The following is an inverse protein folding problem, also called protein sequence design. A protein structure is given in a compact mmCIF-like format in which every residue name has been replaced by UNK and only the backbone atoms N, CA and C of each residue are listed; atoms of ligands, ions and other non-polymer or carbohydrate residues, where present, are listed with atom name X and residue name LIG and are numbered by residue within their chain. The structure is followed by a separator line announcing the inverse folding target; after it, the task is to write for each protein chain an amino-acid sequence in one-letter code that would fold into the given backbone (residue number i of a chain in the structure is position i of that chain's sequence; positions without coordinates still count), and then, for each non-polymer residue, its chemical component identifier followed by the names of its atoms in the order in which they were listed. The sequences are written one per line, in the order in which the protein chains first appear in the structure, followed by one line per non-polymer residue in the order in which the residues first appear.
data_IF_121061704967
#
_entry.id   IF_121061704967
#
_cell.length_a   1.000
_cell.length_b   1.000
_cell.length_c   1.000
_cell.angle_alpha   90.00
_cell.angle_beta   90.00
_cell.angle_gamma   90.00
#
_symmetry.space_group_name_H-M   'P 1'
#
loop_
_entity.id
_entity.type
_entity.pdbx_description
1 polymer ?
#
# COMPACT_ATOMS: atom_id res chain seq x y z
N UNK A 1 -4.84 -19.45 7.98
CA UNK A 1 -5.29 -19.83 6.49
C UNK A 1 -5.05 -18.20 5.48
N UNK A 2 -4.74 -18.12 4.47
CA UNK A 2 -4.62 -17.06 3.61
C UNK A 2 -5.75 -16.05 3.63
N UNK A 3 -5.52 -15.07 4.63
CA UNK A 3 -6.06 -13.96 4.63
C UNK A 3 -6.67 -13.31 3.70
N UNK A 4 -6.23 -13.08 2.87
CA UNK A 4 -7.47 -12.57 1.31
C UNK A 4 -8.58 -13.43 1.02
N UNK A 5 -8.50 -15.13 0.84
CA UNK A 5 -9.33 -15.84 0.93
C UNK A 5 -10.40 -15.55 1.80
N UNK A 6 -10.06 -15.52 2.96
CA UNK A 6 -10.56 -15.37 3.78
C UNK A 6 -12.07 -14.36 4.32
N UNK A 7 -11.55 -12.87 2.97
CA UNK A 7 -11.46 -11.63 3.63
C UNK A 7 -11.06 -10.78 4.49
N UNK A 8 -10.13 -11.26 4.97
CA UNK A 8 -9.61 -10.56 5.73
C UNK A 8 -8.60 -9.62 6.15
N UNK A 9 -8.94 -8.14 6.27
CA UNK A 9 -8.71 -7.21 6.13
C UNK A 9 -8.10 -6.40 7.12
N UNK A 10 -8.50 -7.05 8.51
CA UNK A 10 -7.53 -6.51 9.56
C UNK A 10 -5.98 -6.86 9.86
N UNK A 11 -5.62 -5.13 9.90
CA UNK A 11 -4.16 -5.08 9.71
C UNK A 11 -3.50 -5.75 11.04
N UNK A 12 -2.45 -6.52 10.58
CA UNK A 12 -0.58 -7.21 10.93
C UNK A 12 0.00 -6.20 10.54
N UNK A 13 -0.11 -5.60 9.79
CA UNK A 13 0.52 -4.09 9.32
C UNK A 13 -0.44 -2.64 9.02
N UNK A 14 -0.44 -1.87 9.25
CA UNK A 14 -1.54 -0.58 8.64
C UNK A 14 -0.98 -0.36 7.33
N UNK A 15 -1.74 0.58 6.54
CA UNK A 15 -1.99 0.78 4.83
C UNK A 15 -1.09 2.28 5.42
N UNK A 16 -1.48 3.53 6.20
CA UNK A 16 -1.09 4.44 6.70
C UNK A 16 0.66 4.57 7.08
N UNK A 17 0.93 3.40 7.94
CA UNK A 17 2.40 3.02 8.11
C UNK A 17 3.00 2.79 6.68
N UNK A 18 2.53 1.71 6.21
CA UNK A 18 3.27 1.57 4.74
C UNK A 18 3.37 2.72 3.66
N UNK A 19 2.53 3.17 3.58
CA UNK A 19 2.70 4.51 3.01
C UNK A 19 3.42 5.77 3.55
N UNK A 20 3.98 5.79 4.37
CA UNK A 20 4.81 6.56 5.59
C UNK A 20 5.94 5.71 4.83
N UNK A 21 5.90 4.56 5.17
CA UNK A 21 7.44 3.84 5.03
C UNK A 21 7.81 3.95 3.74
N UNK A 22 7.19 3.38 2.29
CA UNK A 22 7.46 3.98 0.93
C UNK A 22 7.57 5.24 0.60
N UNK A 23 6.98 6.61 1.31
CA UNK A 23 7.32 7.24 0.82
C UNK A 23 9.02 8.10 1.25
N UNK A 24 9.42 7.54 2.65
CA UNK A 24 10.67 7.78 2.81
C UNK A 24 11.72 6.62 2.18
N UNK A 25 11.08 5.59 1.58
CA UNK A 25 11.90 4.96 0.57
C UNK A 25 11.91 5.58 -1.25
N UNK A 26 10.51 6.44 -1.62
CA UNK A 26 11.06 7.09 -2.58
C UNK A 26 11.79 8.40 -2.69
N UNK A 27 11.52 8.83 -1.33
CA UNK A 27 12.65 10.28 -1.40
C UNK A 27 13.81 9.29 -1.23
N UNK A 28 14.24 8.58 -0.22
CA UNK A 28 15.55 7.82 -0.53
C UNK A 28 16.11 7.85 -1.61
N UNK A 29 15.05 7.27 -2.63
CA UNK A 29 15.49 6.71 -4.22
C UNK A 29 16.12 7.84 -5.00
N UNK A 30 15.11 8.56 -4.60
CA UNK A 30 15.74 10.21 -5.25
C UNK A 30 16.60 10.99 -5.31
N UNK A 31 17.14 11.07 -3.66
CA UNK A 31 18.39 11.31 -3.47
C UNK A 31 19.50 10.50 -3.46
N UNK A 32 19.54 9.15 -3.90
CA UNK A 32 20.53 8.27 -4.53
C UNK A 32 20.67 7.95 -6.19
N UNK A 33 19.45 8.30 -7.00
CA UNK A 33 18.99 9.15 -8.06
C UNK A 33 19.01 7.43 -8.71
N UNK A 34 18.06 6.56 -8.22
CA UNK A 34 17.33 5.42 -8.32
C UNK A 34 16.07 5.99 -9.22
N UNK A 35 15.50 5.27 -10.50
CA UNK A 35 14.46 5.21 -10.96
C UNK A 35 13.95 3.91 -10.21
N UNK A 36 12.93 4.14 -9.54
CA UNK A 36 11.91 2.97 -8.56
C UNK A 36 10.64 2.65 -8.67
N UNK A 37 10.11 2.71 -10.66
CA UNK A 37 8.66 3.18 -10.85
C UNK A 37 7.53 2.28 -10.41
N UNK A 38 8.37 0.90 -9.78
CA UNK A 38 7.17 0.12 -9.05
C UNK A 38 7.25 0.24 -7.69
N UNK A 39 8.20 0.74 -7.11
CA UNK A 39 7.80 1.35 -5.77
C UNK A 39 6.92 2.76 -5.62
N UNK A 40 6.86 3.44 -6.50
CA UNK A 40 6.23 4.87 -7.10
C UNK A 40 4.65 4.24 -6.95
N UNK A 41 4.54 2.93 -7.70
CA UNK A 41 3.41 2.63 -8.00
C UNK A 41 2.65 2.39 -6.90
N UNK A 42 3.36 1.60 -6.50
CA UNK A 42 3.33 0.95 -5.06
C UNK A 42 2.28 1.54 -4.20
N UNK A 43 3.26 2.94 -3.82
CA UNK A 43 3.08 4.03 -2.92
C UNK A 43 1.63 4.77 -3.50
N UNK A 44 1.38 4.91 -5.06
CA UNK A 44 -0.15 5.41 -5.48
C UNK A 44 -1.11 4.71 -5.31
N UNK A 45 -0.88 3.31 -5.18
CA UNK A 45 -2.11 2.12 -5.57
C UNK A 45 -2.39 2.19 -4.03
N UNK A 46 -1.38 2.37 -2.57
CA UNK A 46 -1.95 2.62 -1.48
C UNK A 46 -2.44 3.69 -1.17
N UNK A 47 -2.06 4.97 -1.63
CA UNK A 47 -2.58 6.54 -1.56
C UNK A 47 -4.24 6.07 -2.15
N UNK A 48 -4.05 5.60 -2.99
CA UNK A 48 -5.72 5.33 -2.99
C UNK A 48 -6.70 4.43 -2.36
N UNK A 49 -6.02 3.44 -1.77
CA UNK A 49 -6.72 2.56 -1.39
C UNK A 49 -7.09 3.60 0.38
N UNK A 50 -6.10 4.74 0.80
CA UNK A 50 -6.17 4.89 2.07
C UNK A 50 -7.39 5.99 1.72
N UNK A 51 -7.35 6.75 1.04
CA UNK A 51 -8.28 7.79 0.44
C UNK A 51 -9.41 7.33 0.00
N UNK A 52 -9.76 6.09 -0.46
CA UNK A 52 -11.44 4.70 -0.30
C UNK A 52 -11.96 4.26 1.34
N UNK A 53 -11.14 5.16 2.33
CA UNK A 53 -11.21 4.57 3.50
C UNK A 53 -10.45 3.38 3.87
N UNK A 54 -9.58 2.71 3.43
CA UNK A 54 -8.52 1.63 3.45
C UNK A 54 -7.36 1.81 4.66
N UNK A 55 -7.02 3.24 4.64
CA UNK A 55 -5.76 3.54 5.59
C UNK A 55 -5.80 2.85 7.07
N UNK A 56 -6.33 1.93 7.84
CA UNK A 56 -6.71 1.32 8.93
C UNK A 56 -6.74 0.36 8.83
N UNK A 57 -6.81 -0.61 7.26
CA UNK A 57 -6.85 -1.88 7.38
C UNK A 57 -5.48 -2.24 6.54
N UNK A 58 -5.22 -3.54 6.81
CA UNK A 58 -3.85 -4.32 6.24
C UNK A 58 -3.34 -4.28 5.38
N UNK A 59 -2.03 -4.58 4.91
CA UNK A 59 -1.49 -4.17 3.62
C UNK A 59 -2.45 -5.20 2.42
N UNK A 60 -2.88 -6.01 2.70
CA UNK A 60 -3.29 -7.01 2.16
C UNK A 60 -4.66 -6.27 1.66
N UNK A 61 -5.16 -5.89 1.97
CA UNK A 61 -6.39 -4.45 1.21
C UNK A 61 -6.35 -4.14 0.53
N UNK A 62 -5.23 -4.20 -0.47
CA UNK A 62 -4.98 -3.73 -1.64
C UNK A 62 -5.72 -4.19 -2.59
N UNK A 63 -6.02 -5.60 -2.34
CA UNK A 63 -6.31 -6.65 -3.49
C UNK A 63 -7.97 -5.68 -3.47
N UNK A 64 -8.71 -5.46 -2.74
CA UNK A 64 -9.78 -4.46 -2.99
C UNK A 64 -10.07 -3.86 -3.78
N UNK A 65 -8.92 -3.33 -4.55
CA UNK A 65 -8.92 -1.83 -5.06
C UNK A 65 -8.91 -2.61 -6.61
N UNK A 66 -8.77 -3.95 -6.99
CA UNK A 66 -9.01 -4.80 -8.39
C UNK A 66 -10.53 -5.40 -8.53
N UNK A 67 -11.00 -5.85 -6.95
CA UNK A 67 -12.29 -6.41 -7.06
C UNK A 67 -13.44 -5.04 -7.72
N UNK A 68 -12.91 -4.27 -7.08
CA UNK A 68 -14.08 -3.34 -7.85
C UNK A 68 -14.74 -2.36 -9.67
N UNK A 69 -13.42 -3.55 -10.51
CA UNK A 69 -13.36 -3.35 -11.97
C UNK A 69 -14.33 -4.37 -12.23
#
# INVERSE_FOLDING_TARGET
APRIINQDFSPGFFVKHFIKDMTIAVESAEAMGLDLPGLVLARKLYEQLAAQGGANSGTQALYTLYEAK
#
